data_IF_649165974296
#
_entry.id   IF_649165974296
#
_cell.length_a   1.000
_cell.length_b   1.000
_cell.length_c   1.000
_cell.angle_alpha   90.00
_cell.angle_beta   90.00
_cell.angle_gamma   90.00
#
_symmetry.space_group_name_H-M   'P 1'
#
loop_
_entity.id
_entity.type
_entity.pdbx_description
1 polymer ?
#
# COMPACT_ATOMS: atom_id res chain seq x y z
N UNK A 1 7.42 7.77 -0.93
CA UNK A 1 5.59 7.98 -1.21
C UNK A 1 5.13 6.24 -1.56
N UNK A 2 4.02 6.07 -1.24
CA UNK A 2 3.56 4.84 -1.39
C UNK A 2 2.21 5.41 -2.10
N UNK A 3 2.19 4.31 -3.06
CA UNK A 3 1.41 4.48 -4.48
C UNK A 3 1.01 2.75 -4.43
N UNK A 4 -0.53 2.41 -4.55
CA UNK A 4 -1.52 1.93 -4.67
C UNK A 4 -1.77 1.81 -6.42
N UNK A 5 -1.87 1.19 -7.42
CA UNK A 5 -3.00 1.05 -8.79
C UNK A 5 -3.89 0.06 -8.50
N UNK A 6 -5.53 0.58 -8.82
CA UNK A 6 -6.72 -0.52 -8.79
C UNK A 6 -6.86 -0.06 -10.27
N UNK A 7 -6.93 -1.22 -10.97
CA UNK A 7 -7.32 -1.11 -12.38
C UNK A 7 -6.17 -0.15 -12.58
N UNK A 8 -6.49 0.91 -13.63
CA UNK A 8 -5.93 2.08 -14.04
C UNK A 8 -5.65 2.77 -13.58
N UNK A 9 -6.07 3.20 -12.05
CA UNK A 9 -6.35 4.40 -11.71
C UNK A 9 -5.00 3.92 -10.54
N UNK A 10 -3.63 4.79 -10.33
CA UNK A 10 -3.06 5.20 -9.06
C UNK A 10 -3.17 6.08 -8.31
N UNK A 11 -3.29 6.13 -7.50
CA UNK A 11 -3.30 7.18 -6.10
C UNK A 11 -2.67 6.89 -4.77
N UNK A 12 -2.50 7.80 -4.07
CA UNK A 12 -1.12 7.54 -2.92
C UNK A 12 -2.37 7.04 -1.52
N UNK A 13 -1.60 6.13 -0.80
CA UNK A 13 -2.24 5.52 0.22
C UNK A 13 -1.08 6.10 1.62
N UNK A 14 -1.35 5.99 2.71
CA UNK A 14 -0.58 5.87 4.17
C UNK A 14 0.03 4.88 4.47
N UNK A 15 -0.64 3.43 4.43
CA UNK A 15 -0.92 2.47 5.36
C UNK A 15 -1.38 1.22 4.85
N UNK A 16 -0.99 0.18 4.76
CA UNK A 16 -1.86 -1.03 4.67
C UNK A 16 -1.49 -2.24 5.62
N UNK A 17 -2.26 -3.17 5.42
CA UNK A 17 -1.62 -4.32 6.69
C UNK A 17 -2.60 -5.69 6.04
N UNK A 18 -2.46 -6.66 5.91
CA UNK A 18 -2.87 -8.02 5.53
C UNK A 18 -2.90 -8.74 6.89
N UNK A 19 -4.43 -8.87 7.39
CA UNK A 19 -4.78 -9.90 8.33
C UNK A 19 -5.72 -11.31 7.99
N UNK A 20 -6.05 -12.07 8.72
CA UNK A 20 -7.56 -12.78 8.71
C UNK A 20 -8.71 -11.98 8.99
N UNK A 21 -9.44 -11.55 8.57
CA UNK A 21 -10.58 -11.15 9.11
C UNK A 21 -12.05 -12.01 8.90
N UNK A 22 -12.95 -12.29 9.63
CA UNK A 22 -14.24 -13.01 9.11
C UNK A 22 -15.07 -11.63 8.63
N UNK A 23 -15.18 -12.21 7.47
CA UNK A 23 -16.09 -12.03 6.82
C UNK A 23 -17.53 -12.67 5.86
N UNK A 24 -18.95 -12.45 5.83
CA UNK A 24 -19.77 -12.99 5.34
C UNK A 24 -19.60 -14.87 5.89
N UNK A 25 -19.76 -14.87 7.06
CA UNK A 25 -19.68 -16.37 7.40
C UNK A 25 -17.98 -17.19 7.57
N UNK A 26 -17.18 -16.51 7.30
CA UNK A 26 -15.92 -16.84 6.79
C UNK A 26 -14.80 -16.15 7.06
N UNK A 27 -13.79 -16.84 7.56
CA UNK A 27 -12.55 -16.34 7.94
C UNK A 27 -12.17 -16.06 6.87
N UNK A 28 -11.11 -14.89 6.10
CA UNK A 28 -10.49 -14.67 4.97
C UNK A 28 -9.62 -13.67 4.88
N UNK A 29 -8.21 -13.67 4.12
CA UNK A 29 -7.11 -12.91 3.97
C UNK A 29 -7.48 -11.74 3.58
N UNK A 30 -7.44 -10.49 4.37
CA UNK A 30 -8.28 -9.53 4.22
C UNK A 30 -6.45 -8.23 3.86
N UNK A 31 -6.89 -7.59 3.09
CA UNK A 31 -5.82 -6.45 2.92
C UNK A 31 -6.59 -5.11 2.92
N UNK A 32 -6.42 -4.22 4.29
CA UNK A 32 -7.06 -2.76 4.40
C UNK A 32 -6.35 -1.91 3.67
N UNK A 33 -6.47 -1.19 3.70
CA UNK A 33 -5.31 0.51 2.67
C UNK A 33 -6.16 1.41 3.48
N UNK A 34 -5.43 2.35 4.17
CA UNK A 34 -5.74 3.70 4.27
C UNK A 34 -5.29 4.86 3.43
N UNK A 35 -5.77 5.51 2.85
CA UNK A 35 -5.70 6.77 1.94
C UNK A 35 -5.78 8.29 3.00
N UNK A 36 -5.29 9.33 2.52
CA UNK A 36 -5.29 10.71 2.74
C UNK A 36 -6.92 10.92 2.25
N UNK A 37 -7.69 11.82 2.37
CA UNK A 37 -9.32 12.05 2.50
C UNK A 37 -9.24 13.09 0.79
N UNK A 38 -7.33 13.50 0.39
CA UNK A 38 -7.41 13.82 -0.66
C UNK A 38 -7.12 12.92 -1.59
N UNK A 39 -6.35 11.54 -1.49
CA UNK A 39 -5.91 11.15 -2.62
C UNK A 39 -6.53 10.56 -3.73
N UNK A 40 -8.18 10.61 -3.27
CA UNK A 40 -8.61 9.69 -4.45
C UNK A 40 -10.20 10.31 -3.42
N UNK A 41 -11.37 10.94 -4.64
CA UNK A 41 -12.73 10.46 -4.21
C UNK A 41 -13.78 9.56 -3.61
N UNK A 42 -14.41 9.29 -2.57
CA UNK A 42 -14.53 8.37 -2.34
C UNK A 42 -15.89 7.94 -3.34
N UNK A 43 -16.75 8.49 -4.12
CA UNK A 43 -17.27 7.71 -4.84
C UNK A 43 -16.41 7.13 -6.34
N UNK A 44 -15.52 7.71 -6.48
CA UNK A 44 -14.74 7.17 -7.25
C UNK A 44 -13.89 5.70 -7.14
N UNK A 45 -13.38 5.96 -5.86
CA UNK A 45 -12.98 4.40 -5.24
C UNK A 45 -14.00 3.72 -5.07
N UNK A 46 -14.49 3.73 -4.85
CA UNK A 46 -16.24 2.77 -4.78
C UNK A 46 -16.51 2.32 -6.20
N UNK A 47 -16.66 2.95 -6.51
CA UNK A 47 -16.84 2.57 -8.26
C UNK A 47 -15.69 1.60 -9.17
N UNK A 48 -14.00 1.84 -8.53
CA UNK A 48 -12.81 1.15 -8.71
C UNK A 48 -12.91 -0.17 -8.28
N UNK A 49 -13.41 -0.38 -7.17
CA UNK A 49 -13.45 -1.46 -6.40
C UNK A 49 -14.62 -2.96 -6.80
N UNK A 50 -13.83 -3.26 -8.47
CA UNK A 50 -14.58 -4.71 -9.09
C UNK A 50 -13.95 -5.21 -9.10
N UNK A 51 -15.00 -6.22 -9.18
CA UNK A 51 -13.52 -7.77 -9.32
C UNK A 51 -12.59 -7.60 -10.30
N UNK A 52 -12.73 -7.06 -11.80
CA UNK A 52 -12.01 -7.09 -12.45
C UNK A 52 -10.94 -5.84 -12.30
N UNK A 53 -11.10 -4.81 -11.66
CA UNK A 53 -10.45 -3.82 -11.20
C UNK A 53 -9.20 -4.48 -10.26
N UNK A 54 -9.90 -5.33 -9.33
CA UNK A 54 -9.14 -6.17 -8.25
C UNK A 54 -7.97 -7.35 -8.71
N UNK A 55 -8.44 -7.60 -10.23
CA UNK A 55 -7.86 -8.98 -9.91
C UNK A 55 -6.44 -8.76 -9.72
N UNK A 56 -5.82 -7.68 -10.32
CA UNK A 56 -4.60 -7.59 -9.63
C UNK A 56 -4.37 -6.06 -9.15
N UNK A 57 -3.66 -5.97 -8.36
CA UNK A 57 -3.16 -4.68 -7.36
C UNK A 57 -1.77 -4.49 -7.29
N UNK A 58 -1.21 -3.37 -7.54
CA UNK A 58 0.50 -3.07 -7.82
C UNK A 58 0.08 -1.69 -6.40
N UNK A 59 0.79 -2.37 -5.72
CA UNK A 59 1.59 -1.39 -4.53
C UNK A 59 3.31 -0.77 -4.64
N UNK A 60 3.60 0.19 -4.58
CA UNK A 60 4.59 1.00 -5.19
C UNK A 60 5.10 1.64 -3.48
N UNK A 61 6.75 1.30 -3.70
CA UNK A 61 7.02 2.55 -2.48
C UNK A 61 8.29 2.70 -3.32
N UNK A 62 8.06 4.21 -3.53
CA UNK A 62 8.89 4.88 -4.63
C UNK A 62 10.52 4.95 -3.94
N UNK A 63 10.45 4.82 -2.49
CA UNK A 63 11.21 5.18 -1.56
C UNK A 63 11.97 3.60 -0.49
N UNK A 64 11.43 2.95 -1.28
CA UNK A 64 12.07 1.28 -0.77
C UNK A 64 13.30 0.84 -0.83
N UNK A 65 14.14 1.45 -1.53
CA UNK A 65 15.63 0.99 -1.36
C UNK A 65 16.39 2.04 -1.73
N UNK A 66 17.27 2.21 -0.67
CA UNK A 66 18.19 3.43 -0.79
C UNK A 66 19.44 2.80 -1.29
N UNK A 67 20.04 3.43 -2.11
CA UNK A 67 21.34 3.53 -3.33
C UNK A 67 22.03 4.23 -2.93
N UNK A 68 23.30 3.82 -2.68
CA UNK A 68 24.33 4.53 -2.25
C UNK A 68 25.54 4.03 -3.42
N UNK A 69 26.40 5.55 -3.64
CA UNK A 69 27.29 5.33 -4.17
C UNK A 69 29.08 5.74 -3.29
N UNK A 70 29.89 5.35 -4.21
CA UNK A 70 30.95 5.33 -3.44
C UNK A 70 31.42 6.70 -3.80
N UNK A 71 32.37 7.61 -2.69
CA UNK A 71 32.39 9.08 -2.84
C UNK A 71 34.29 8.62 -3.10
N UNK A 72 34.43 9.59 -4.27
CA UNK A 72 35.39 9.03 -4.98
C UNK A 72 36.71 10.58 -4.88
N UNK A 73 38.13 10.03 -4.86
CA UNK A 73 38.87 11.11 -4.39
C UNK A 73 39.77 10.80 -5.84
N UNK A 74 40.83 12.07 -5.77
CA UNK A 74 41.65 12.08 -7.19
C UNK A 74 43.06 11.84 -5.52
N UNK A 75 43.83 10.81 -6.43
CA UNK A 75 45.24 9.48 -5.91
C UNK A 75 46.06 10.72 -6.56
N UNK A 76 47.17 10.47 -6.10
CA UNK A 76 48.51 11.10 -6.65
C UNK A 76 49.14 11.11 -8.12
N UNK A 77 48.40 9.81 -8.64
CA UNK A 77 48.27 9.68 -9.90
C UNK A 77 47.55 10.62 -11.34
N UNK A 78 46.61 11.32 -10.55
CA UNK A 78 45.59 11.90 -11.00
C UNK A 78 44.58 10.86 -11.19
N UNK A 79 44.35 10.36 -11.09
CA UNK A 79 43.12 8.87 -10.81
C UNK A 79 42.20 9.01 -9.92
N UNK A 80 40.68 8.96 -10.56
CA UNK A 80 39.68 8.95 -9.29
C UNK A 80 39.40 7.41 -8.62
N UNK A 81 39.59 7.79 -7.37
CA UNK A 81 39.47 5.93 -6.72
C UNK A 81 38.63 6.30 -5.25
N UNK A 82 37.98 5.31 -5.29
CA UNK A 82 37.06 4.83 -3.65
C UNK A 82 37.74 5.44 -2.48
N UNK A 83 36.96 5.96 -1.67
CA UNK A 83 37.81 6.58 -0.64
C UNK A 83 37.51 5.54 0.80
N UNK A 84 36.74 4.97 0.47
CA UNK A 84 35.85 3.76 1.74
C UNK A 84 34.70 4.04 2.21
N UNK A 85 34.15 6.12 1.81
CA UNK A 85 33.01 6.25 2.04
C UNK A 85 32.02 6.57 1.54
N UNK A 86 31.08 6.54 1.42
CA UNK A 86 29.91 6.22 0.53
C UNK A 86 29.09 7.43 0.56
N UNK A 87 27.88 7.70 0.08
CA UNK A 87 27.14 8.76 0.04
C UNK A 87 25.98 8.03 -0.77
N UNK A 88 24.52 8.77 0.32
CA UNK A 88 23.35 8.31 -0.85
C UNK A 88 23.23 8.89 -2.08
N UNK A 89 22.91 8.24 -3.26
CA UNK A 89 22.76 8.49 -4.78
C UNK A 89 20.94 8.82 -5.26
N UNK A 90 20.43 7.63 -4.94
CA UNK A 90 19.46 7.79 -5.47
C UNK A 90 18.18 6.45 -4.53
N UNK A 91 16.95 6.34 -4.25
CA UNK A 91 16.01 5.17 -4.22
C UNK A 91 15.59 4.40 -5.38
N UNK A 92 15.68 3.41 -5.35
CA UNK A 92 15.01 2.49 -6.08
C UNK A 92 13.61 2.06 -5.38
N UNK A 93 12.32 1.88 -6.30
CA UNK A 93 11.31 1.71 -5.74
C UNK A 93 11.04 -0.06 -5.40
N UNK A 94 10.68 -0.16 -4.42
CA UNK A 94 9.99 -1.65 -4.43
C UNK A 94 8.38 -2.29 -4.73
N UNK A 95 8.18 -3.28 -5.54
CA UNK A 95 7.11 -3.20 -6.33
C UNK A 95 6.22 -4.07 -5.55
N UNK A 96 5.01 -4.37 -5.12
CA UNK A 96 4.47 -5.67 -4.31
C UNK A 96 3.15 -5.49 -5.75
N UNK A 97 2.93 -6.89 -6.03
CA UNK A 97 1.52 -7.50 -6.84
C UNK A 97 0.98 -8.34 -5.64
N UNK A 98 -0.26 -7.80 -5.78
CA UNK A 98 -1.30 -8.64 -4.79
C UNK A 98 -2.40 -9.33 -5.62
N UNK A 99 -2.80 -10.46 -5.90
CA UNK A 99 -3.82 -11.08 -6.70
C UNK A 99 -4.77 -11.54 -6.09
N UNK A 100 -5.64 -11.85 -6.12
CA UNK A 100 -6.88 -12.71 -5.97
C UNK A 100 -7.80 -11.94 -4.20
N UNK A 101 -7.59 -10.76 -4.49
CA UNK A 101 -8.02 -9.79 -3.26
C UNK A 101 -9.75 -8.85 -4.11
N UNK A 102 -10.28 -10.21 -4.59
CA UNK A 102 -11.03 -9.85 -5.50
C UNK A 102 -12.47 -9.45 -5.08
N UNK A 103 -12.49 -9.34 -3.41
CA UNK A 103 -13.72 -8.90 -2.88
C UNK A 103 -13.65 -7.67 -2.15
N UNK A 104 -14.64 -6.61 -2.21
CA UNK A 104 -15.07 -5.59 -1.32
C UNK A 104 -15.86 -5.63 -0.63
N UNK A 105 -14.73 -5.31 0.52
CA UNK A 105 -15.88 -5.67 2.29
C UNK A 105 -16.12 -4.50 2.55
N UNK A 106 -15.26 -3.43 2.44
CA UNK A 106 -15.91 -2.32 2.63
C UNK A 106 -14.94 -1.05 2.22
N UNK A 107 -15.80 0.15 2.37
CA UNK A 107 -14.90 1.32 1.60
C UNK A 107 -15.69 2.60 2.27
N UNK A 108 -14.97 3.30 3.25
CA UNK A 108 -15.64 4.67 3.36
C UNK A 108 -14.72 5.68 4.50
N UNK A 109 -15.26 6.63 4.84
CA UNK A 109 -14.30 7.27 5.50
C UNK A 109 -14.61 7.54 7.01
N UNK A 110 -13.68 7.06 7.54
CA UNK A 110 -12.86 6.90 9.11
C UNK A 110 -12.54 7.67 9.74
N UNK A 111 -12.85 8.12 10.50
CA UNK A 111 -11.25 9.00 11.83
C UNK A 111 -10.75 7.84 12.48
N UNK A 112 -9.38 8.23 12.14
CA UNK A 112 -8.60 7.59 12.85
C UNK A 112 -7.46 8.32 13.72
N UNK A 113 -7.25 7.43 14.52
CA UNK A 113 -5.97 8.39 15.64
C UNK A 113 -4.49 8.12 14.87
N UNK A 114 -4.03 9.55 14.54
CA UNK A 114 -2.45 9.37 14.01
C UNK A 114 -1.70 10.03 15.59
N UNK A 115 -1.91 10.19 16.60
CA UNK A 115 -1.21 10.86 17.49
C UNK A 115 -1.91 10.38 18.66
N UNK A 116 -1.40 9.49 20.11
CA UNK A 116 -2.01 8.89 21.05
C UNK A 116 -1.87 10.33 21.92
N UNK A 117 -2.85 10.23 22.46
CA UNK A 117 -2.98 11.10 23.77
C UNK A 117 -1.90 11.05 24.82
N UNK A 118 -0.83 12.09 25.62
CA UNK A 118 -0.11 12.07 25.88
C UNK A 118 -0.56 12.94 27.53
N UNK A 119 0.70 12.98 28.56
CA UNK A 119 -0.21 13.67 29.74
C UNK A 119 -0.44 15.36 29.25
N UNK A 120 0.76 16.09 28.62
CA UNK A 120 0.40 17.44 27.88
C UNK A 120 -0.12 17.65 26.92
N UNK A 121 -0.98 17.00 25.71
CA UNK A 121 -1.60 16.92 24.57
C UNK A 121 -2.32 16.01 24.66
N UNK A 122 -3.82 16.35 23.64
CA UNK A 122 -5.02 15.23 23.20
C UNK A 122 -4.67 14.67 22.20
N UNK A 123 -5.07 13.47 21.91
CA UNK A 123 -4.83 12.02 21.51
C UNK A 123 -5.52 13.28 19.71
N UNK A 124 -4.96 12.98 18.69
CA UNK A 124 -5.02 13.75 17.30
C UNK A 124 -5.83 12.62 16.73
N UNK A 125 -6.80 12.60 15.91
CA UNK A 125 -7.60 12.22 14.98
C UNK A 125 -7.98 12.66 13.45
N UNK A 126 -7.30 11.72 12.49
CA UNK A 126 -7.61 12.50 11.05
C UNK A 126 -8.26 11.16 10.46
N UNK A 127 -9.03 12.24 9.47
CA UNK A 127 -10.55 11.73 8.71
C UNK A 127 -9.49 10.89 7.73
N UNK A 128 -9.83 9.89 6.97
CA UNK A 128 -8.90 8.94 6.40
C UNK A 128 -10.74 8.22 5.76
N UNK A 129 -9.75 8.07 4.39
CA UNK A 129 -10.60 6.88 3.24
C UNK A 129 -9.90 5.39 3.95
N UNK A 130 -10.89 4.62 4.42
CA UNK A 130 -10.53 2.49 4.21
C UNK A 130 -11.17 2.36 3.57
N UNK A 131 -10.21 1.62 2.99
CA UNK A 131 -10.88 0.13 1.69
C UNK A 131 -10.50 -1.09 2.54
N UNK A 132 -11.50 -2.08 2.35
CA UNK A 132 -11.03 -3.37 2.84
C UNK A 132 -11.32 -4.36 1.69
N UNK A 133 -10.32 -5.24 0.90
CA UNK A 133 -10.49 -6.19 -0.11
C UNK A 133 -9.96 -7.52 0.75
N UNK A 134 -10.85 -8.39 0.24
CA UNK A 134 -10.51 -9.73 0.40
C UNK A 134 -10.62 -11.04 -0.31
N UNK A 135 -9.89 -11.78 0.06
CA UNK A 135 -9.88 -13.26 -0.98
C UNK A 135 -11.01 -13.85 -0.67
N UNK A 136 -11.59 -14.44 -1.89
CA UNK A 136 -12.56 -15.67 -1.31
C UNK A 136 -11.91 -17.06 -1.02
N UNK A 137 -12.84 -17.66 -0.06
CA UNK A 137 -12.44 -18.87 0.87
C UNK A 137 -12.12 -19.86 -0.44
N UNK A 138 -11.30 -21.21 -0.23
CA UNK A 138 -11.45 -22.26 -1.25
C UNK A 138 -12.47 -22.21 -1.77
N UNK A 139 -13.75 -23.11 -0.68
CA UNK A 139 -15.08 -23.16 -1.33
C UNK A 139 -15.71 -22.25 -2.03
N UNK A 140 -15.60 -20.83 -1.53
CA UNK A 140 -16.25 -19.99 -2.76
C UNK A 140 -15.71 -19.88 -3.78
N UNK A 141 -14.07 -19.82 -4.32
CA UNK A 141 -13.53 -19.80 -5.34
C UNK A 141 -13.70 -21.10 -5.77
N UNK A 142 -14.09 -22.38 -5.33
CA UNK A 142 -14.66 -23.67 -6.29
C UNK A 142 -16.21 -23.20 -6.90
N UNK A 143 -17.25 -22.75 -6.28
CA UNK A 143 -18.16 -22.40 -6.11
C UNK A 143 -18.30 -21.35 -7.46
N UNK A 144 -17.14 -20.00 -7.11
CA UNK A 144 -17.30 -19.32 -8.38
C UNK A 144 -16.52 -19.50 -9.72
N UNK A 145 -15.78 -20.76 -9.89
CA UNK A 145 -15.59 -21.49 -11.05
C UNK A 145 -16.79 -22.38 -11.98
N UNK A 146 -17.47 -22.25 -11.06
CA UNK A 146 -18.36 -23.41 -11.69
C UNK A 146 -19.67 -22.68 -11.66
N UNK A 147 -19.78 -21.27 -11.66
CA UNK A 147 -20.49 -20.08 -11.70
C UNK A 147 -21.92 -19.92 -11.24
N UNK A 148 -21.47 -20.28 -9.54
CA UNK A 148 -22.24 -20.30 -8.92
C UNK A 148 -21.86 -19.36 -7.45
#
# INVERSE_FOLDING_TARGET
MLKIKVGTKEFEYLTSLETEEYYNGSSRRTLTVNCSSDAIGLDELNALLTEDNLAEIVMTNTEGISVYKDVLAENEEGEMVPTGEQEFDHFDPIVNYYDGYVLKLSCGITSVMTQPETPDTPAVYEEQIVFKIGKRTYIEEQLHKLGL
#
